data_IF_635288218572
#
_entry.id   IF_635288218572
#
_cell.length_a   1.000
_cell.length_b   1.000
_cell.length_c   1.000
_cell.angle_alpha   90.00
_cell.angle_beta   90.00
_cell.angle_gamma   90.00
#
_symmetry.space_group_name_H-M   'P 1'
#
loop_
_entity.id
_entity.type
_entity.pdbx_description
1 polymer ?
#
# COMPACT_ATOMS: atom_id res chain seq x y z
N UNK A 1 5.05 8.61 -13.15
CA UNK A 1 6.02 8.97 -11.67
C UNK A 1 4.62 8.13 -10.98
N UNK A 2 3.57 8.71 -10.66
CA UNK A 2 3.19 8.33 -9.00
C UNK A 2 1.97 6.83 -10.12
N UNK A 3 1.40 6.86 -11.07
CA UNK A 3 1.15 5.74 -11.49
C UNK A 3 2.21 4.54 -11.38
N UNK A 4 3.09 4.50 -11.52
CA UNK A 4 4.27 4.04 -11.62
C UNK A 4 4.99 3.33 -10.65
N UNK A 5 4.90 4.49 -9.66
CA UNK A 5 5.54 3.80 -8.31
C UNK A 5 4.28 3.32 -7.59
N UNK A 6 2.92 3.65 -7.57
CA UNK A 6 1.36 2.55 -7.53
C UNK A 6 1.37 1.55 -8.03
N UNK A 7 1.91 0.98 -9.61
CA UNK A 7 2.27 -0.21 -9.85
C UNK A 7 3.53 -0.70 -9.22
N UNK A 8 4.88 0.02 -8.74
CA UNK A 8 5.20 -0.85 -7.47
C UNK A 8 4.99 -1.74 -6.37
N UNK A 9 3.84 -1.10 -6.10
CA UNK A 9 3.19 -1.62 -4.55
C UNK A 9 1.98 -2.78 -5.14
N UNK A 10 1.28 -2.12 -6.43
CA UNK A 10 0.08 -3.13 -6.77
C UNK A 10 0.87 -3.93 -7.89
N UNK A 11 0.61 -5.66 -7.12
CA UNK A 11 1.49 -6.23 -8.06
C UNK A 11 0.27 -7.43 -8.83
N UNK A 12 -0.94 -7.36 -8.53
CA UNK A 12 -1.56 -8.40 -9.05
C UNK A 12 -2.50 -7.10 -10.27
N UNK A 13 -2.32 -6.20 -10.16
CA UNK A 13 -2.89 -5.25 -10.78
C UNK A 13 -4.53 -4.58 -10.81
N UNK A 14 -4.89 -4.85 -9.96
CA UNK A 14 -6.37 -5.02 -9.15
C UNK A 14 -6.85 -3.65 -8.89
N UNK A 15 -5.69 -2.62 -8.72
CA UNK A 15 -6.11 -1.15 -8.37
C UNK A 15 -5.86 -0.94 -7.11
N UNK A 16 -5.83 -1.58 -6.04
CA UNK A 16 -5.63 -1.72 -4.55
C UNK A 16 -4.58 -2.35 -4.26
N UNK A 17 -4.18 -1.39 -2.99
CA UNK A 17 -2.54 -2.02 -2.04
C UNK A 17 -3.17 -2.58 -1.18
N UNK A 18 -2.88 -4.03 -0.68
CA UNK A 18 -3.01 -4.47 0.19
C UNK A 18 -2.04 -4.05 1.31
N UNK A 19 -2.45 -4.52 2.37
CA UNK A 19 -1.03 -4.81 3.31
C UNK A 19 0.42 -5.60 2.89
N UNK A 20 -0.23 -7.41 2.37
CA UNK A 20 0.70 -7.96 2.07
C UNK A 20 1.59 -6.57 0.95
N UNK A 21 0.84 -6.15 -0.22
CA UNK A 21 1.66 -5.78 -1.55
C UNK A 21 2.38 -4.97 -1.03
N UNK A 22 1.90 -3.59 0.64
CA UNK A 22 2.84 -2.85 0.82
C UNK A 22 3.73 -3.44 2.13
N UNK A 23 4.13 -4.14 2.61
CA UNK A 23 4.90 -5.12 3.18
C UNK A 23 5.92 -5.82 1.97
N UNK A 24 5.63 -6.34 0.95
CA UNK A 24 6.27 -7.07 0.05
C UNK A 24 7.54 -5.94 -0.75
N UNK A 25 7.01 -4.79 -0.89
CA UNK A 25 7.81 -3.51 -1.26
C UNK A 25 9.32 -3.11 -0.33
N UNK A 26 8.12 -2.77 1.12
CA UNK A 26 8.59 -2.23 1.98
C UNK A 26 10.10 -3.54 2.38
N UNK A 27 9.94 -4.77 2.21
CA UNK A 27 11.08 -5.68 2.71
C UNK A 27 11.97 -5.99 1.77
N UNK A 28 11.19 -5.46 0.06
CA UNK A 28 12.33 -5.18 -0.80
C UNK A 28 13.21 -3.83 -0.60
N UNK A 29 12.47 -3.26 0.27
CA UNK A 29 13.48 -2.03 0.16
C UNK A 29 14.58 -1.63 1.38
N UNK A 30 14.48 -2.90 2.35
CA UNK A 30 14.92 -2.80 3.31
C UNK A 30 14.54 -2.80 4.48
N UNK A 31 13.26 -2.38 4.78
CA UNK A 31 12.79 -2.33 5.98
C UNK A 31 11.53 -3.55 6.44
N UNK A 32 12.16 -3.69 7.79
CA UNK A 32 10.88 -5.08 7.91
C UNK A 32 9.52 -4.60 9.23
N UNK A 33 8.54 -3.87 8.28
CA UNK A 33 7.66 -3.71 9.09
C UNK A 33 6.73 -4.54 9.75
N UNK A 34 6.52 -4.92 10.84
CA UNK A 34 4.90 -6.01 11.42
C UNK A 34 3.92 -5.32 10.58
N UNK A 35 2.97 -6.87 10.66
CA UNK A 35 1.45 -6.31 10.11
C UNK A 35 0.98 -5.21 10.99
N UNK A 36 1.32 -4.70 12.25
CA UNK A 36 0.29 -3.94 12.73
C UNK A 36 0.59 -2.37 12.23
N UNK A 37 2.38 -2.70 12.19
CA UNK A 37 2.70 -1.21 11.80
C UNK A 37 1.98 -1.17 9.34
N UNK A 38 2.17 -2.03 9.31
CA UNK A 38 1.50 -1.81 8.04
C UNK A 38 0.09 -1.79 7.91
N UNK A 39 -0.76 -2.49 8.60
CA UNK A 39 -2.16 -1.71 9.02
C UNK A 39 -2.65 -0.42 9.07
N UNK A 40 -1.71 0.08 10.26
CA UNK A 40 -1.51 1.59 10.81
C UNK A 40 -1.13 2.72 9.76
N UNK A 41 -0.39 2.23 8.53
CA UNK A 41 0.26 3.13 7.54
C UNK A 41 -1.14 2.53 6.43
N UNK A 42 -1.95 1.90 6.62
CA UNK A 42 -3.18 1.94 5.66
C UNK A 42 -4.11 2.54 6.29
N UNK A 43 -4.36 2.39 7.61
CA UNK A 43 -5.46 3.07 7.96
C UNK A 43 -5.25 4.44 7.94
N UNK A 44 -4.00 5.36 7.92
CA UNK A 44 -3.61 6.75 7.59
C UNK A 44 -4.06 7.33 6.10
N UNK A 45 -4.61 6.82 5.59
CA UNK A 45 -5.05 7.18 4.43
C UNK A 45 -6.30 5.94 3.77
N UNK A 46 -6.73 5.54 3.98
CA UNK A 46 -7.78 4.34 3.66
C UNK A 46 -9.48 5.20 4.05
N UNK A 47 -9.54 6.21 3.23
CA UNK A 47 -10.42 7.06 3.43
C UNK A 47 -11.62 6.46 3.36
N UNK A 48 -12.04 5.36 2.43
CA UNK A 48 -13.26 4.59 2.28
C UNK A 48 -13.26 3.51 3.61
N UNK A 49 -12.52 3.24 4.38
CA UNK A 49 -12.23 1.83 5.49
C UNK A 49 -12.41 0.70 4.56
N UNK A 50 -12.23 0.43 3.77
CA UNK A 50 -11.92 -0.57 2.64
C UNK A 50 -10.86 -1.44 3.13
N UNK A 51 -9.78 -1.16 3.87
CA UNK A 51 -8.40 -2.01 4.76
C UNK A 51 -7.47 -1.89 3.27
N UNK A 52 -7.45 -1.43 2.12
CA UNK A 52 -6.96 -0.96 1.07
C UNK A 52 -6.27 0.29 0.98
N UNK A 53 -5.32 0.65 -0.25
CA UNK A 53 -5.25 2.02 -0.58
C UNK A 53 -5.11 1.83 -2.17
N UNK A 54 -6.59 2.67 -2.71
CA UNK A 54 -6.85 2.89 -4.27
C UNK A 54 -5.58 3.68 -4.58
N UNK A 55 -6.30 4.31 -5.93
CA UNK A 55 -4.93 5.22 -6.98
C UNK A 55 -5.53 6.64 -6.24
N UNK A 56 -6.73 7.01 -5.59
CA UNK A 56 -6.97 8.21 -5.39
C UNK A 56 -6.40 8.45 -4.02
N UNK A 57 -6.63 7.91 -2.94
CA UNK A 57 -6.01 7.43 -1.72
C UNK A 57 -4.24 7.68 -1.08
N UNK A 58 -3.47 6.37 -2.26
CA UNK A 58 -2.03 7.25 -2.76
C UNK A 58 -1.71 7.99 -2.83
N UNK A 59 -2.31 9.05 -3.48
CA UNK A 59 -2.08 10.51 -3.89
C UNK A 59 -2.60 11.31 -2.92
N UNK A 60 -3.11 11.37 -1.61
CA UNK A 60 -3.60 12.50 -0.38
C UNK A 60 -2.97 12.02 0.02
#
# INVERSE_FOLDING_TARGET
>A
EFKEAFSLFDKDGDGQITTKELGTVMRSLGQNPSESELQDMINEVDADNNGTIDFPEFLT
#
